data_IF_875476646604
#
_entry.id   IF_875476646604
#
_cell.length_a   1.000
_cell.length_b   1.000
_cell.length_c   1.000
_cell.angle_alpha   90.00
_cell.angle_beta   90.00
_cell.angle_gamma   90.00
#
_symmetry.space_group_name_H-M   'P 1'
#
loop_
_entity.id
_entity.type
_entity.pdbx_description
1 polymer ?
#
# COMPACT_ATOMS: atom_id res chain seq x y z
N UNK A 1 59.96 34.46 37.82
CA UNK A 1 61.11 32.68 37.99
C UNK A 1 59.69 31.96 37.91
N UNK A 2 59.22 31.59 37.21
CA UNK A 2 57.61 30.54 37.05
C UNK A 2 58.33 29.22 36.37
N UNK A 3 58.01 28.83 37.05
CA UNK A 3 57.97 26.45 37.07
C UNK A 3 56.98 26.08 35.95
N UNK A 4 56.70 26.32 34.82
CA UNK A 4 56.34 25.24 34.10
C UNK A 4 56.17 23.64 34.22
N UNK A 5 55.00 22.69 34.93
CA UNK A 5 55.15 21.17 34.73
C UNK A 5 54.19 21.08 33.21
N UNK A 6 54.71 20.13 32.48
CA UNK A 6 54.37 19.54 31.77
C UNK A 6 53.25 18.22 31.97
N UNK A 7 52.00 18.73 31.24
CA UNK A 7 50.82 17.91 31.30
C UNK A 7 51.54 16.18 30.11
N UNK A 8 51.17 15.50 30.70
CA UNK A 8 51.34 13.60 29.73
C UNK A 8 50.38 13.71 28.33
N UNK A 9 51.10 13.79 27.17
CA UNK A 9 50.18 12.97 26.15
C UNK A 9 49.70 11.64 25.90
N UNK A 10 48.36 11.73 26.36
CA UNK A 10 47.44 10.35 25.96
C UNK A 10 47.64 10.19 24.12
N UNK A 11 48.25 9.01 24.11
CA UNK A 11 48.06 8.34 22.32
C UNK A 11 46.79 8.08 22.59
N UNK A 12 46.32 7.53 20.98
CA UNK A 12 45.00 6.91 21.28
C UNK A 12 45.85 5.88 20.54
N UNK A 13 45.14 4.91 20.65
CA UNK A 13 45.33 3.54 19.66
C UNK A 13 45.14 4.04 18.00
N UNK A 14 45.85 3.60 16.90
CA UNK A 14 45.08 3.49 15.62
C UNK A 14 44.13 2.12 15.31
N UNK A 15 43.50 2.30 15.06
CA UNK A 15 42.39 1.23 14.54
C UNK A 15 42.76 0.65 13.36
N UNK A 16 42.91 -0.42 12.87
CA UNK A 16 43.39 -0.65 11.30
C UNK A 16 42.06 -0.23 10.38
N UNK A 17 41.86 0.68 9.41
CA UNK A 17 40.99 0.08 8.15
C UNK A 17 40.75 -0.53 7.82
N UNK A 18 39.81 -1.14 7.67
CA UNK A 18 40.09 -2.75 6.69
C UNK A 18 39.18 -2.14 5.55
N UNK A 19 39.77 -2.26 4.42
CA UNK A 19 39.87 -2.04 2.98
C UNK A 19 38.85 -2.83 2.61
N UNK A 20 37.53 -2.74 2.55
CA UNK A 20 36.44 -3.55 1.55
C UNK A 20 36.94 -3.32 0.06
N UNK A 21 37.61 -4.28 -0.73
CA UNK A 21 37.39 -4.52 -2.06
C UNK A 21 36.06 -5.23 -2.34
N UNK A 22 35.12 -4.19 -2.99
CA UNK A 22 34.04 -4.86 -3.71
C UNK A 22 34.52 -4.88 -5.49
N UNK A 23 34.66 -6.49 -5.48
CA UNK A 23 34.87 -7.07 -6.83
C UNK A 23 33.45 -7.08 -7.38
N UNK A 24 32.94 -5.97 -8.55
CA UNK A 24 32.08 -6.49 -9.38
C UNK A 24 31.95 -7.17 -10.00
N UNK A 25 31.03 -8.39 -9.82
CA UNK A 25 31.05 -9.36 -11.09
C UNK A 25 29.99 -9.00 -11.92
N UNK A 26 30.17 -8.65 -13.27
CA UNK A 26 29.52 -8.73 -14.06
C UNK A 26 28.45 -9.88 -14.46
N UNK A 27 27.19 -10.00 -14.20
CA UNK A 27 26.33 -11.00 -14.59
C UNK A 27 26.00 -10.71 -16.08
N UNK A 28 26.32 -11.39 -17.08
CA UNK A 28 25.82 -11.92 -18.30
C UNK A 28 24.13 -11.81 -18.37
N UNK A 29 23.00 -11.70 -19.05
CA UNK A 29 21.95 -11.99 -19.26
C UNK A 29 21.92 -13.57 -20.42
N UNK A 30 20.94 -14.65 -18.73
CA UNK A 30 20.44 -15.62 -20.09
C UNK A 30 19.32 -15.20 -21.10
N UNK A 31 19.41 -15.64 -22.47
CA UNK A 31 18.35 -15.36 -23.42
C UNK A 31 17.53 -16.87 -22.84
N UNK A 32 16.03 -16.41 -22.92
CA UNK A 32 15.62 -17.47 -22.58
C UNK A 32 14.04 -17.33 -23.40
N UNK A 33 14.18 -17.48 -25.16
CA UNK A 33 13.49 -18.04 -25.55
C UNK A 33 12.60 -19.26 -25.85
N UNK A 34 11.16 -18.55 -25.47
CA UNK A 34 10.05 -19.66 -24.95
C UNK A 34 9.10 -19.08 -25.92
N UNK A 35 8.86 -19.89 -27.15
CA UNK A 35 7.80 -19.56 -28.65
C UNK A 35 6.67 -20.29 -28.15
N UNK A 36 5.61 -19.50 -28.11
CA UNK A 36 4.41 -19.99 -29.02
C UNK A 36 3.54 -21.03 -28.19
N UNK A 37 2.20 -19.96 -27.14
CA UNK A 37 0.97 -21.05 -27.71
C UNK A 37 -0.05 -20.16 -27.68
N UNK A 38 -0.66 -19.82 -29.35
CA UNK A 38 -1.49 -19.20 -29.27
C UNK A 38 -3.07 -18.60 -28.85
N UNK A 39 -3.68 -17.82 -29.51
CA UNK A 39 -5.48 -17.23 -28.99
C UNK A 39 -6.23 -18.01 -28.49
N UNK A 40 -7.04 -18.12 -27.52
CA UNK A 40 -8.05 -18.58 -26.80
C UNK A 40 -8.50 -17.95 -25.70
N UNK A 41 -10.03 -17.27 -25.63
CA UNK A 41 -10.92 -17.29 -26.65
C UNK A 41 -11.52 -15.87 -25.99
N UNK A 42 -12.51 -15.56 -27.17
CA UNK A 42 -13.71 -14.93 -26.81
C UNK A 42 -14.97 -15.26 -25.57
N UNK A 43 -15.35 -14.24 -25.07
CA UNK A 43 -16.19 -14.77 -24.13
C UNK A 43 -17.13 -13.36 -24.02
N UNK A 44 -18.46 -12.97 -24.98
CA UNK A 44 -19.33 -12.24 -24.77
C UNK A 44 -20.49 -12.93 -24.23
N UNK A 45 -20.77 -12.70 -23.51
CA UNK A 45 -22.41 -11.98 -22.92
C UNK A 45 -23.00 -11.52 -21.89
N UNK A 46 -22.72 -10.53 -21.78
CA UNK A 46 -23.50 -9.30 -20.73
C UNK A 46 -23.77 -8.07 -21.62
N UNK A 47 -24.53 -8.01 -22.92
CA UNK A 47 -24.97 -6.86 -23.11
C UNK A 47 -25.89 -7.35 -24.23
N UNK A 48 -26.93 -7.14 -24.37
CA UNK A 48 -28.23 -6.49 -24.83
C UNK A 48 -29.68 -7.36 -24.03
N UNK A 49 -30.18 -6.11 -23.90
CA UNK A 49 -31.66 -6.46 -23.55
C UNK A 49 -32.70 -6.53 -22.26
N UNK A 50 -33.31 -6.26 -21.96
CA UNK A 50 -33.80 -4.99 -22.07
C UNK A 50 -35.07 -4.85 -20.61
N UNK A 51 -35.17 -3.07 -20.53
CA UNK A 51 -36.71 -2.91 -19.34
C UNK A 51 -37.07 -3.82 -18.32
N UNK A 52 -36.24 -3.33 -17.15
CA UNK A 52 -37.10 -3.58 -15.53
C UNK A 52 -36.38 -4.11 -14.95
N UNK A 53 -35.78 -2.98 -13.98
CA UNK A 53 -35.62 -2.69 -12.64
C UNK A 53 -34.94 -4.27 -11.71
N UNK A 54 -33.99 -4.13 -11.15
CA UNK A 54 -33.66 -4.53 -10.02
C UNK A 54 -31.97 -5.13 -9.88
N UNK A 55 -30.90 -4.32 -9.34
CA UNK A 55 -30.16 -5.04 -8.48
C UNK A 55 -28.32 -5.46 -9.23
N UNK A 56 -28.23 -4.21 -10.13
CA UNK A 56 -26.66 -4.78 -10.34
C UNK A 56 -25.85 -3.73 -8.89
N UNK A 57 -26.57 -3.29 -8.09
CA UNK A 57 -26.08 -2.76 -6.97
C UNK A 57 -24.63 -2.81 -6.35
N UNK A 58 -23.61 -2.16 -6.78
CA UNK A 58 -22.37 -2.72 -6.76
C UNK A 58 -22.55 -3.14 -5.24
N UNK A 59 -22.21 -4.26 -5.11
CA UNK A 59 -22.05 -5.67 -4.44
C UNK A 59 -20.85 -4.72 -3.63
N UNK A 60 -20.81 -4.52 -2.03
CA UNK A 60 -20.53 -3.67 -1.28
C UNK A 60 -18.85 -4.27 -1.01
N UNK A 61 -17.79 -4.29 -1.66
CA UNK A 61 -16.38 -4.66 -1.59
C UNK A 61 -16.37 -5.24 0.16
N UNK A 62 -16.57 -6.29 0.06
CA UNK A 62 -17.12 -6.70 1.49
C UNK A 62 -16.14 -6.17 3.00
N UNK A 63 -17.24 -6.19 3.39
CA UNK A 63 -17.20 -5.30 4.54
C UNK A 63 -15.43 -5.12 5.18
N UNK A 64 -14.64 -4.57 4.58
CA UNK A 64 -13.01 -4.25 4.64
C UNK A 64 -12.90 -4.58 6.22
N UNK A 65 -12.37 -5.63 6.40
CA UNK A 65 -12.38 -6.32 7.87
C UNK A 65 -10.49 -5.87 8.35
N UNK A 66 -9.77 -5.21 7.73
CA UNK A 66 -8.78 -4.89 8.17
C UNK A 66 -8.83 -3.41 8.17
N UNK A 67 -10.28 -2.70 8.12
CA UNK A 67 -10.54 -1.08 9.14
C UNK A 67 -11.92 -0.60 8.58
N UNK A 68 -12.32 0.99 8.77
CA UNK A 68 -12.13 1.41 10.13
C UNK A 68 -12.65 1.04 11.44
N UNK A 69 -12.24 1.48 12.97
CA UNK A 69 -13.51 1.22 13.87
C UNK A 69 -14.79 1.89 13.95
N UNK A 70 -15.61 1.07 13.98
CA UNK A 70 -16.80 2.18 14.57
C UNK A 70 -16.98 3.08 15.88
N UNK A 71 -16.15 2.74 16.43
CA UNK A 71 -15.32 3.87 17.62
C UNK A 71 -14.78 5.03 17.52
N UNK A 72 -14.14 5.02 16.08
CA UNK A 72 -12.96 5.74 15.76
C UNK A 72 -11.27 6.03 16.68
N UNK A 73 -11.53 4.68 17.26
CA UNK A 73 -10.36 4.03 18.25
C UNK A 73 -9.22 3.98 17.51
N UNK A 74 -7.90 3.46 17.71
CA UNK A 74 -6.90 3.55 16.73
C UNK A 74 -7.23 1.95 16.68
N UNK A 75 -7.23 1.51 15.43
CA UNK A 75 -7.48 -0.12 14.95
C UNK A 75 -6.13 -0.67 14.06
N UNK A 76 -5.43 -1.90 14.12
CA UNK A 76 -4.31 -2.26 13.81
C UNK A 76 -4.96 -3.67 12.78
N UNK A 77 -5.33 -3.75 11.03
CA UNK A 77 -5.61 -4.65 10.58
C UNK A 77 -4.23 -4.95 9.84
N UNK A 78 -4.43 -6.81 10.05
CA UNK A 78 -3.49 -7.53 9.13
C UNK A 78 -4.02 -8.29 7.89
N UNK A 79 -3.37 -7.96 6.48
CA UNK A 79 -3.76 -9.19 5.66
C UNK A 79 -2.73 -10.13 5.68
N UNK A 80 -2.51 -11.03 5.27
CA UNK A 80 -1.28 -12.12 5.55
C UNK A 80 -2.12 -13.09 4.20
N UNK A 81 -1.29 -12.81 2.82
CA UNK A 81 -1.91 -13.15 1.93
C UNK A 81 -1.08 -14.58 1.57
N UNK A 82 -1.02 -15.08 0.23
CA UNK A 82 0.02 -16.24 0.06
C UNK A 82 -0.50 -16.94 -1.56
N UNK A 83 0.94 -16.67 -2.47
CA UNK A 83 0.27 -17.61 -3.21
C UNK A 83 0.83 -19.27 -3.34
N UNK A 84 1.47 -19.28 -2.60
CA UNK A 84 1.53 -21.14 -2.53
C UNK A 84 0.79 -22.01 -2.20
N UNK A 85 -1.11 -21.67 -2.01
CA UNK A 85 -2.25 -21.98 -1.66
C UNK A 85 -2.92 -21.39 -2.58
N UNK A 86 -3.37 -22.16 -3.15
CA UNK A 86 -4.70 -21.55 -4.39
C UNK A 86 -6.07 -22.62 -4.46
N UNK A 87 -7.08 -21.93 -5.04
CA UNK A 87 -7.92 -22.60 -5.23
C UNK A 87 -8.93 -22.62 -6.43
N UNK A 88 -8.82 -23.60 -7.15
CA UNK A 88 -8.95 -24.02 -8.66
C UNK A 88 -10.34 -24.14 -9.05
N UNK A 89 -11.15 -23.87 -9.97
CA UNK A 89 -12.29 -24.19 -9.99
C UNK A 89 -12.49 -23.94 -11.82
N UNK A 90 -12.71 -24.90 -12.57
CA UNK A 90 -12.68 -24.98 -13.81
C UNK A 90 -14.42 -24.58 -14.49
N UNK A 91 -15.04 -24.56 -13.47
CA UNK A 91 -16.57 -24.19 -13.91
C UNK A 91 -16.95 -22.51 -13.46
N UNK A 92 -16.06 -21.96 -13.07
CA UNK A 92 -16.62 -20.38 -12.22
C UNK A 92 -16.18 -19.30 -13.45
N UNK A 93 -16.90 -18.75 -13.73
CA UNK A 93 -16.55 -17.63 -14.55
C UNK A 93 -15.48 -16.13 -13.73
N UNK A 94 -15.69 -14.98 -14.29
CA UNK A 94 -14.88 -13.68 -13.31
C UNK A 94 -16.23 -13.46 -12.69
N UNK A 95 -17.54 -13.49 -12.36
CA UNK A 95 -18.02 -12.53 -11.52
C UNK A 95 -18.04 -13.54 -10.25
N UNK A 96 -18.39 -14.60 -10.73
CA UNK A 96 -18.76 -15.62 -9.71
C UNK A 96 -17.64 -15.93 -8.56
N UNK A 97 -16.57 -15.53 -9.39
CA UNK A 97 -14.63 -16.18 -8.67
C UNK A 97 -14.42 -14.68 -8.13
N UNK A 98 -14.96 -13.67 -8.72
CA UNK A 98 -14.67 -12.31 -7.75
C UNK A 98 -15.60 -12.25 -6.28
N UNK A 99 -16.75 -12.45 -6.88
CA UNK A 99 -17.74 -12.86 -5.42
C UNK A 99 -17.16 -13.77 -4.32
N UNK A 100 -15.88 -14.66 -4.82
CA UNK A 100 -15.42 -15.48 -3.92
C UNK A 100 -14.43 -14.61 -3.05
N UNK A 101 -13.83 -13.54 -3.35
CA UNK A 101 -13.02 -12.54 -2.64
C UNK A 101 -13.49 -12.53 -1.18
N UNK A 102 -12.63 -12.50 -0.34
CA UNK A 102 -12.96 -11.61 1.18
C UNK A 102 -14.01 -12.92 1.70
N UNK A 103 -14.28 -13.98 0.99
CA UNK A 103 -15.46 -14.83 1.81
C UNK A 103 -14.57 -16.10 2.36
N UNK A 104 -15.35 -16.57 3.42
CA UNK A 104 -14.16 -17.35 4.37
C UNK A 104 -14.25 -18.77 4.00
N UNK A 105 -13.17 -19.15 3.86
CA UNK A 105 -13.01 -20.67 3.17
C UNK A 105 -13.24 -21.88 4.36
N UNK A 106 -14.13 -22.69 4.20
CA UNK A 106 -14.33 -23.47 5.09
C UNK A 106 -14.59 -23.74 6.17
N UNK A 107 -15.25 -22.17 6.89
CA UNK A 107 -16.03 -21.64 7.67
C UNK A 107 -14.64 -21.50 9.03
N UNK A 108 -13.41 -21.48 8.28
CA UNK A 108 -11.95 -21.04 9.13
C UNK A 108 -11.98 -19.50 9.74
N UNK A 109 -12.09 -19.69 11.15
CA UNK A 109 -11.98 -18.39 11.67
C UNK A 109 -11.60 -18.80 13.39
N UNK A 110 -10.94 -17.40 13.74
CA UNK A 110 -11.37 -17.33 14.84
C UNK A 110 -11.33 -16.24 15.80
N UNK A 111 -11.06 -15.50 16.96
CA UNK A 111 -11.08 -14.60 17.45
C UNK A 111 -9.89 -13.50 16.87
N UNK A 112 -10.96 -12.43 15.82
CA UNK A 112 -10.49 -11.65 15.27
C UNK A 112 -9.56 -12.03 13.94
N UNK A 113 -9.59 -12.87 13.46
CA UNK A 113 -9.05 -13.42 12.57
C UNK A 113 -9.92 -14.33 11.95
N UNK A 114 -10.03 -14.81 10.28
CA UNK A 114 -10.81 -15.41 9.46
C UNK A 114 -9.15 -16.00 8.14
N UNK A 115 -9.56 -17.01 8.03
CA UNK A 115 -9.19 -17.60 6.37
C UNK A 115 -10.34 -17.22 5.48
N UNK A 116 -9.55 -16.01 4.35
CA UNK A 116 -10.52 -15.70 2.89
C UNK A 116 -9.92 -16.24 1.73
N UNK A 117 -10.78 -16.14 0.57
CA UNK A 117 -9.85 -16.48 -0.46
C UNK A 117 -9.90 -15.00 -1.19
N UNK A 118 -8.45 -14.85 -2.00
CA UNK A 118 -8.49 -13.64 -2.44
C UNK A 118 -8.67 -13.57 -3.96
N UNK A 119 -8.98 -12.76 -5.24
CA UNK A 119 -9.06 -12.78 -6.46
C UNK A 119 -7.36 -13.05 -7.42
N UNK A 120 -7.18 -13.87 -7.72
CA UNK A 120 -6.10 -13.86 -8.43
C UNK A 120 -6.49 -13.73 -10.23
N UNK A 121 -7.43 -14.80 -10.52
CA UNK A 121 -7.63 -14.89 -12.21
C UNK A 121 -9.26 -15.38 -12.46
N UNK A 122 -9.84 -15.65 -13.42
CA UNK A 122 -10.68 -16.30 -13.42
C UNK A 122 -10.80 -17.64 -12.53
N UNK A 123 -11.76 -18.44 -12.74
CA UNK A 123 -11.70 -19.88 -11.75
C UNK A 123 -10.20 -19.73 -11.24
N UNK A 124 -9.47 -18.37 -10.38
CA UNK A 124 -8.16 -19.05 -9.45
C UNK A 124 -8.33 -17.68 -8.19
N UNK A 125 -8.17 -18.34 -6.87
CA UNK A 125 -8.14 -17.89 -5.79
C UNK A 125 -7.13 -18.40 -5.15
N UNK A 126 -6.47 -17.07 -4.13
CA UNK A 126 -5.13 -17.55 -3.47
C UNK A 126 -5.77 -17.55 -2.11
N UNK A 127 -5.50 -18.16 -0.70
CA UNK A 127 -5.26 -18.10 0.02
C UNK A 127 -4.84 -16.59 1.00
N UNK A 128 -5.90 -16.33 2.54
CA UNK A 128 -5.41 -14.97 2.51
C UNK A 128 -6.14 -14.89 3.75
N UNK A 129 -5.17 -14.72 5.19
CA UNK A 129 -5.76 -14.65 6.60
C UNK A 129 -5.90 -13.23 7.00
N UNK A 130 -7.17 -12.66 7.33
CA UNK A 130 -7.15 -11.12 7.19
C UNK A 130 -7.73 -11.39 9.68
N UNK A 131 -6.54 -10.63 9.99
CA UNK A 131 -6.73 -10.32 10.97
C UNK A 131 -8.32 -8.81 11.03
N UNK A 132 -8.81 -8.55 11.89
CA UNK A 132 -9.86 -7.54 11.82
C UNK A 132 -9.40 -6.45 12.62
N UNK A 133 -8.60 -5.53 12.20
CA UNK A 133 -8.59 -4.24 12.24
C UNK A 133 -9.91 -3.79 12.86
N UNK A 134 -10.86 -3.85 12.40
CA UNK A 134 -12.31 -3.31 13.07
C UNK A 134 -12.46 -3.65 14.65
N UNK A 135 -11.97 -4.66 15.18
CA UNK A 135 -11.92 -5.14 16.65
C UNK A 135 -10.54 -5.09 17.39
N UNK A 136 -8.97 -5.43 16.86
CA UNK A 136 -8.17 -5.32 17.09
C UNK A 136 -7.81 -3.74 17.07
N UNK A 137 -7.32 -3.32 18.83
CA UNK A 137 -7.11 -2.05 18.74
C UNK A 137 -5.50 -1.77 18.86
N UNK A 138 -5.26 -0.70 18.71
CA UNK A 138 -3.57 -0.69 18.93
C UNK A 138 -3.00 -0.49 20.73
N UNK A 139 -2.23 -1.19 21.28
CA UNK A 139 -1.96 -1.26 22.39
C UNK A 139 -2.61 -2.10 23.51
N UNK A 140 -3.46 -2.67 22.97
CA UNK A 140 -4.35 -3.65 23.40
C UNK A 140 -3.25 -5.10 23.15
N UNK A 141 -2.16 -5.34 22.33
CA UNK A 141 -1.36 -6.55 22.25
C UNK A 141 -2.68 -7.94 21.46
N UNK A 142 -3.94 -7.78 21.16
CA UNK A 142 -4.85 -8.53 20.89
C UNK A 142 -4.00 -8.92 19.31
N UNK A 143 -2.82 -8.44 18.66
CA UNK A 143 -2.83 -8.24 17.56
C UNK A 143 -1.92 -9.84 17.37
N UNK A 144 -0.74 -9.59 17.94
CA UNK A 144 -0.07 -10.91 18.71
C UNK A 144 -1.17 -12.04 18.73
N UNK A 145 -1.39 -11.94 19.51
CA UNK A 145 -2.71 -12.95 20.08
C UNK A 145 -3.41 -13.84 18.62
N UNK A 146 -3.51 -13.22 17.77
CA UNK A 146 -4.76 -13.22 16.90
C UNK A 146 -3.93 -13.44 15.38
N UNK A 147 -2.29 -13.33 15.38
CA UNK A 147 -1.23 -13.72 14.88
C UNK A 147 -1.14 -15.12 14.62
N UNK A 148 -0.97 -15.28 16.31
CA UNK A 148 -0.57 -16.64 16.93
C UNK A 148 -1.57 -17.87 16.63
N UNK A 149 -2.91 -17.05 16.64
CA UNK A 149 -4.05 -18.22 16.51
C UNK A 149 -3.97 -18.93 15.09
N UNK A 150 -3.60 -17.89 13.90
CA UNK A 150 -3.42 -17.65 12.43
C UNK A 150 -2.00 -19.07 12.16
N UNK A 151 -1.53 -18.43 13.27
CA UNK A 151 -0.08 -19.61 12.60
C UNK A 151 -0.40 -20.68 13.25
N UNK A 152 -1.04 -21.24 14.36
CA UNK A 152 -1.47 -22.38 14.58
C UNK A 152 -2.71 -23.08 14.03
N UNK A 153 -3.37 -22.19 13.09
CA UNK A 153 -4.45 -22.34 12.82
C UNK A 153 -3.88 -23.19 11.01
N UNK A 154 -3.37 -22.49 10.56
CA UNK A 154 -2.12 -22.85 8.96
C UNK A 154 -1.71 -24.42 9.29
N UNK A 155 -0.49 -24.81 10.82
CA UNK A 155 -0.35 -25.63 11.10
C UNK A 155 -1.19 -26.77 10.91
N UNK A 156 -2.25 -26.23 11.66
CA UNK A 156 -3.09 -27.54 12.15
C UNK A 156 -3.97 -27.90 10.55
N UNK A 157 -4.39 -27.07 9.43
CA UNK A 157 -5.18 -27.59 8.50
C UNK A 157 -4.24 -27.93 7.58
N UNK A 158 -3.07 -28.23 7.32
CA UNK A 158 -1.93 -28.51 6.40
C UNK A 158 -2.87 -28.98 4.99
N UNK A 159 -3.05 -27.89 4.47
CA UNK A 159 -3.66 -28.12 2.75
C UNK A 159 -3.46 -29.09 2.18
N UNK A 160 -2.10 -29.23 2.23
CA UNK A 160 -1.58 -30.21 1.31
C UNK A 160 -1.23 -31.79 2.01
N UNK A 161 -1.44 -32.53 3.36
CA UNK A 161 -0.90 -33.36 3.58
C UNK A 161 -2.76 -34.66 4.19
N UNK A 162 -3.56 -33.42 4.43
CA UNK A 162 -4.59 -33.96 5.36
C UNK A 162 -5.58 -33.84 4.76
N UNK A 163 -6.04 -33.39 3.98
CA UNK A 163 -7.54 -32.91 2.91
C UNK A 163 -7.57 -34.30 2.01
N UNK A 164 -9.18 -34.87 2.31
CA UNK A 164 -9.16 -36.02 1.12
C UNK A 164 -9.62 -35.37 0.07
N UNK A 165 -9.82 -35.11 -1.22
CA UNK A 165 -9.81 -35.19 -2.52
C UNK A 165 -9.46 -33.53 -2.62
N UNK A 166 -8.56 -32.67 -2.01
CA UNK A 166 -8.33 -31.67 -1.82
C UNK A 166 -9.03 -30.44 -2.12
N UNK A 167 -10.38 -30.59 -1.34
CA UNK A 167 -11.62 -29.67 -1.90
C UNK A 167 -11.90 -28.60 -0.89
N UNK A 168 -11.67 -27.50 -0.85
CA UNK A 168 -12.62 -26.17 -0.39
C UNK A 168 -13.98 -25.96 -0.20
N UNK A 169 -14.98 -25.17 0.58
CA UNK A 169 -15.84 -24.59 0.67
C UNK A 169 -15.50 -23.36 0.11
N UNK A 170 -15.89 -22.21 -0.32
CA UNK A 170 -15.98 -21.20 0.13
C UNK A 170 -17.88 -20.47 0.35
N UNK A 171 -17.78 -20.12 1.79
CA UNK A 171 -18.79 -19.23 1.90
C UNK A 171 -19.77 -18.83 0.97
N UNK A 172 -20.89 -19.06 0.69
CA UNK A 172 -21.96 -18.31 -0.57
C UNK A 172 -21.45 -18.42 -1.49
N UNK A 173 -20.94 -19.21 -2.06
CA UNK A 173 -20.10 -19.35 -3.52
C UNK A 173 -20.78 -19.98 -4.39
N UNK A 174 -20.67 -19.48 -5.87
CA UNK A 174 -21.80 -20.65 -6.53
C UNK A 174 -20.69 -21.60 -6.94
N UNK A 175 -19.66 -21.52 -7.05
CA UNK A 175 -18.15 -22.53 -8.17
C UNK A 175 -17.67 -23.22 -7.18
N UNK A 176 -18.45 -23.58 -5.86
CA UNK A 176 -18.33 -24.65 -5.04
C UNK A 176 -18.10 -26.56 -5.59
N UNK A 177 -17.49 -26.80 -4.92
CA UNK A 177 -16.31 -27.09 -4.64
C UNK A 177 -14.89 -26.49 -4.98
N UNK A 178 -13.97 -25.66 -4.51
CA UNK A 178 -13.09 -25.36 -4.98
C UNK A 178 -11.77 -26.60 -5.02
N UNK A 179 -10.78 -26.60 -5.74
CA UNK A 179 -9.53 -27.56 -5.55
C UNK A 179 -8.40 -26.90 -5.30
N UNK A 180 -7.91 -27.69 -4.03
CA UNK A 180 -6.92 -26.57 -3.30
C UNK A 180 -5.18 -27.24 -4.49
N UNK A 181 -4.51 -25.86 -5.22
CA UNK A 181 -3.74 -26.70 -5.94
C UNK A 181 -2.30 -25.34 -5.16
N UNK A 182 -1.40 -25.73 -5.83
CA UNK A 182 -0.17 -25.14 -5.27
C UNK A 182 0.99 -26.24 -4.96
N UNK A 183 2.08 -25.71 -5.09
CA UNK A 183 3.68 -26.03 -4.80
C UNK A 183 4.18 -26.55 -3.52
N UNK A 184 3.26 -26.76 -2.82
CA UNK A 184 3.84 -27.11 -1.21
C UNK A 184 3.49 -28.65 -0.85
N UNK A 185 4.59 -29.17 -0.40
CA UNK A 185 4.23 -30.53 -0.31
C UNK A 185 4.09 -30.99 1.38
N UNK A 186 3.35 -32.14 1.34
CA UNK A 186 3.52 -32.64 2.85
C UNK A 186 4.03 -32.10 3.86
N UNK A 187 3.54 -31.33 4.99
CA UNK A 187 4.97 -31.32 5.98
C UNK A 187 5.87 -29.65 5.68
N UNK A 188 5.21 -29.38 4.62
CA UNK A 188 6.31 -27.89 4.36
C UNK A 188 5.39 -26.48 4.93
N UNK A 189 4.24 -26.61 5.24
CA UNK A 189 3.48 -25.58 5.79
C UNK A 189 3.62 -24.97 6.75
N UNK A 190 4.71 -25.10 7.38
CA UNK A 190 4.97 -24.17 8.58
C UNK A 190 6.53 -23.04 7.54
N UNK A 191 7.00 -24.00 6.54
CA UNK A 191 7.83 -22.85 5.66
C UNK A 191 7.00 -21.67 4.20
N UNK A 192 5.74 -21.86 4.26
CA UNK A 192 5.19 -21.10 3.41
C UNK A 192 5.30 -19.77 3.84
N UNK A 193 5.30 -18.97 3.12
CA UNK A 193 5.68 -17.48 2.51
C UNK A 193 4.77 -17.13 2.69
N UNK A 194 4.39 -15.95 3.76
CA UNK A 194 3.22 -15.15 3.63
C UNK A 194 3.80 -13.74 3.58
N UNK A 195 2.84 -12.66 2.87
CA UNK A 195 2.99 -11.28 2.33
C UNK A 195 2.46 -10.66 3.00
N UNK A 196 2.61 -9.99 3.96
CA UNK A 196 1.97 -9.28 5.17
C UNK A 196 1.61 -7.79 4.66
N UNK A 197 0.18 -7.41 4.68
CA UNK A 197 0.12 -5.78 4.80
C UNK A 197 -0.66 -5.26 5.96
N UNK A 198 -0.84 -4.24 6.44
CA UNK A 198 -0.82 -3.77 7.79
C UNK A 198 -1.66 -2.19 7.15
N UNK A 199 -2.90 -2.68 8.14
CA UNK A 199 -3.22 -1.31 7.96
C UNK A 199 -3.75 -0.77 9.15
N UNK A 200 -3.72 0.91 9.38
CA UNK A 200 -3.26 1.09 10.24
C UNK A 200 -3.56 2.53 10.69
N UNK A 201 -3.84 3.63 11.48
CA UNK A 201 -4.12 4.87 11.33
C UNK A 201 -2.87 5.77 11.63
N UNK A 202 -2.35 6.58 10.81
CA UNK A 202 -0.85 7.05 10.88
C UNK A 202 -1.08 8.83 10.79
N UNK A 203 -0.15 9.49 12.26
CA UNK A 203 -0.21 10.83 11.49
C UNK A 203 0.46 11.08 10.44
N UNK A 204 0.13 12.30 9.69
CA UNK A 204 1.43 12.60 8.36
C UNK A 204 2.85 12.54 8.69
N UNK A 205 3.25 13.13 9.90
CA UNK A 205 4.29 13.31 10.22
C UNK A 205 4.89 12.25 10.38
N UNK A 206 4.43 11.35 10.58
CA UNK A 206 5.20 9.62 10.53
C UNK A 206 5.14 9.61 9.24
N UNK A 207 4.50 9.61 8.46
CA UNK A 207 3.87 8.91 7.08
C UNK A 207 4.99 10.06 6.17
N UNK A 208 6.07 11.36 6.71
CA UNK A 208 6.83 11.83 5.78
C UNK A 208 8.38 11.34 6.84
N UNK A 209 8.27 10.95 7.77
CA UNK A 209 9.37 10.09 8.60
C UNK A 209 9.47 8.78 7.18
N UNK A 210 8.75 8.15 7.26
CA UNK A 210 8.81 6.89 6.51
C UNK A 210 9.22 7.05 5.41
N UNK A 211 8.45 7.82 4.26
CA UNK A 211 8.84 8.99 3.09
C UNK A 211 11.00 8.71 3.35
N UNK A 212 11.31 9.60 4.66
CA UNK A 212 12.72 9.89 4.39
C UNK A 212 13.28 8.54 4.66
N UNK A 213 13.08 7.78 5.76
CA UNK A 213 13.37 5.66 5.69
C UNK A 213 13.84 5.48 4.37
N UNK A 214 12.79 5.35 3.44
CA UNK A 214 12.45 4.57 2.20
C UNK A 214 13.08 3.07 2.55
N UNK A 215 13.36 2.21 3.19
CA UNK A 215 13.02 1.30 3.91
C UNK A 215 13.75 0.94 5.47
N UNK A 216 14.22 0.09 6.33
CA UNK A 216 14.71 -0.44 7.38
C UNK A 216 13.15 -0.01 8.52
N UNK A 217 12.43 0.21 8.19
CA UNK A 217 10.81 0.09 8.99
C UNK A 217 10.56 -0.99 8.73
N UNK A 218 9.84 -1.80 9.58
CA UNK A 218 8.78 -3.12 9.83
C UNK A 218 7.64 -2.70 8.70
N UNK A 219 7.19 -0.95 8.45
CA UNK A 219 6.04 -0.86 8.01
C UNK A 219 6.69 -0.47 6.73
N UNK A 220 8.17 -1.02 6.30
CA UNK A 220 8.69 -0.59 4.96
C UNK A 220 9.04 -2.06 4.28
N UNK A 221 8.49 -2.22 2.83
CA UNK A 221 9.30 -3.15 2.52
C UNK A 221 10.84 -2.87 2.24
N UNK A 222 11.91 -4.24 1.74
CA UNK A 222 12.88 -4.56 1.60
C UNK A 222 13.25 -3.33 0.47
N UNK A 223 14.08 -3.00 -0.50
CA UNK A 223 14.36 -1.68 -1.05
C UNK A 223 13.86 -2.47 -2.37
N UNK A 224 12.48 -2.06 -3.33
CA UNK A 224 12.02 -3.01 -4.16
C UNK A 224 11.54 -1.90 -5.51
N UNK A 225 11.30 -2.13 -6.82
CA UNK A 225 10.72 -1.08 -7.51
C UNK A 225 9.62 -0.14 -7.09
N UNK A 226 8.66 -0.81 -6.24
CA UNK A 226 7.50 0.52 -5.63
C UNK A 226 8.26 1.46 -4.98
N UNK A 227 9.31 1.19 -4.16
CA UNK A 227 9.93 2.25 -3.33
C UNK A 227 10.37 3.59 -4.46
N UNK A 228 11.07 3.02 -5.53
CA UNK A 228 11.44 4.01 -7.01
C UNK A 228 10.42 5.26 -7.34
N UNK A 229 9.41 4.87 -7.29
CA UNK A 229 8.25 5.75 -7.15
C UNK A 229 8.08 7.00 -6.56
N UNK A 230 8.44 6.40 -5.12
CA UNK A 230 8.24 7.56 -3.82
C UNK A 230 8.89 8.71 -3.90
N UNK A 231 8.41 9.54 -3.85
CA UNK A 231 9.15 11.26 -3.67
C UNK A 231 8.88 11.48 -2.53
N UNK A 232 9.76 12.03 -2.34
CA UNK A 232 9.80 12.48 -0.93
C UNK A 232 10.16 13.97 -1.05
N UNK A 233 8.71 14.97 -0.94
CA UNK A 233 8.58 16.10 -1.27
C UNK A 233 9.13 17.15 0.24
N UNK A 234 10.61 17.71 0.27
CA UNK A 234 11.16 17.95 1.47
C UNK A 234 10.80 19.78 1.55
N UNK A 235 10.69 20.52 2.54
CA UNK A 235 10.95 21.42 2.65
C UNK A 235 11.82 22.99 1.26
N UNK A 236 12.89 22.18 0.17
CA UNK A 236 13.38 23.13 -0.76
C UNK A 236 12.39 22.72 -1.77
N UNK A 237 11.62 22.24 -1.88
CA UNK A 237 10.40 22.07 -3.06
C UNK A 237 9.74 23.59 -3.04
N UNK A 238 9.51 23.84 -1.75
CA UNK A 238 8.79 25.15 -1.80
C UNK A 238 9.93 26.75 -1.48
N UNK A 239 11.27 26.33 -2.06
CA UNK A 239 11.81 27.70 -2.52
C UNK A 239 11.78 28.83 -3.32
N UNK A 240 11.14 28.63 -4.14
CA UNK A 240 10.35 29.24 -5.03
C UNK A 240 8.72 30.04 -4.97
N UNK A 241 8.78 29.45 -3.66
CA UNK A 241 7.57 30.25 -2.64
C UNK A 241 5.88 29.95 -3.49
N UNK A 242 5.84 28.80 -4.42
CA UNK A 242 4.76 28.31 -4.81
C UNK A 242 3.55 28.94 -3.79
N UNK A 243 2.21 29.22 -5.15
CA UNK A 243 1.48 30.41 -4.49
C UNK A 243 1.64 30.90 -2.47
N UNK A 244 2.84 31.69 -2.54
CA UNK A 244 3.03 32.10 -1.78
C UNK A 244 3.52 31.06 -0.31
N UNK A 245 3.62 30.04 -0.95
CA UNK A 245 4.07 28.97 0.48
C UNK A 245 5.51 28.99 1.09
N UNK A 246 6.07 29.49 1.43
CA UNK A 246 7.43 29.44 1.85
C UNK A 246 7.74 28.19 2.45
N UNK A 247 9.28 27.96 2.58
CA UNK A 247 9.63 26.59 2.90
C UNK A 247 9.92 26.56 4.17
N UNK A 248 9.89 27.93 5.35
CA UNK A 248 10.13 28.11 6.38
C UNK A 248 8.58 27.68 7.30
N UNK A 249 7.47 28.35 6.40
CA UNK A 249 6.17 28.06 6.77
C UNK A 249 5.81 26.39 7.01
N UNK A 250 6.40 25.58 5.82
CA UNK A 250 6.20 24.50 5.89
C UNK A 250 6.71 23.38 7.13
N UNK A 251 5.45 22.35 7.49
CA UNK A 251 5.51 21.57 8.57
C UNK A 251 5.56 20.27 8.04
N UNK A 252 5.59 19.23 9.18
CA UNK A 252 5.99 17.87 8.47
C UNK A 252 4.81 17.09 7.21
N UNK A 253 3.71 17.40 8.43
CA UNK A 253 2.18 17.07 8.06
C UNK A 253 1.94 17.23 6.47
N UNK A 254 2.23 18.32 5.94
CA UNK A 254 2.23 19.34 5.01
C UNK A 254 2.98 18.45 3.62
N UNK A 255 4.24 18.43 4.45
CA UNK A 255 5.64 17.91 3.55
C UNK A 255 4.88 15.95 3.16
N UNK A 256 4.20 15.69 4.49
CA UNK A 256 3.82 14.07 4.42
C UNK A 256 2.61 14.12 3.12
N UNK A 257 1.57 15.28 3.83
CA UNK A 257 0.85 15.31 2.51
C UNK A 257 1.42 15.08 1.07
N UNK A 258 2.26 16.26 0.98
CA UNK A 258 2.64 16.28 -0.75
C UNK A 258 3.56 15.49 -1.18
N UNK A 259 4.37 14.38 -0.29
CA UNK A 259 4.72 13.50 -0.52
C UNK A 259 4.05 12.64 -1.25
N UNK A 260 2.86 11.86 -0.71
CA UNK A 260 2.11 10.99 -1.11
C UNK A 260 0.90 11.85 -2.49
N UNK A 261 0.64 12.74 -2.56
CA UNK A 261 0.37 13.41 -3.41
C UNK A 261 1.51 13.43 -4.69
N UNK A 262 2.69 13.77 -4.40
CA UNK A 262 3.45 13.61 -5.96
C UNK A 262 4.31 12.79 -6.00
N UNK A 263 3.97 11.39 -5.36
CA UNK A 263 4.67 10.08 -5.78
C UNK A 263 3.17 9.61 -6.77
N UNK A 264 1.86 10.33 -6.18
CA UNK A 264 0.40 9.59 -7.37
C UNK A 264 1.11 10.26 -8.65
N UNK A 265 1.03 11.58 -8.39
CA UNK A 265 1.18 12.88 -9.69
C UNK A 265 2.01 12.05 -10.73
N UNK A 266 3.45 12.28 -10.30
CA UNK A 266 4.58 11.37 -11.14
C UNK A 266 4.56 10.20 -11.54
N UNK A 267 3.71 9.68 -11.29
CA UNK A 267 3.57 8.11 -11.89
C UNK A 267 1.95 7.52 -12.10
N UNK A 268 1.24 8.52 -12.49
CA UNK A 268 0.21 8.78 -13.06
C UNK A 268 0.02 7.81 -14.55
N UNK A 269 0.88 7.94 -15.26
CA UNK A 269 1.10 7.17 -16.66
C UNK A 269 1.70 6.14 -16.66
N UNK A 270 2.36 5.96 -15.39
CA UNK A 270 2.47 4.49 -15.35
C UNK A 270 1.58 3.02 -14.46
N UNK A 271 0.67 3.35 -14.57
CA UNK A 271 -0.60 2.33 -13.98
C UNK A 271 -0.95 1.59 -14.86
N UNK A 272 -0.80 -0.11 -14.72
CA UNK A 272 -0.49 -1.04 -15.43
C UNK A 272 -2.05 -1.48 -14.75
N UNK A 273 -1.98 -3.07 -14.93
CA UNK A 273 -3.32 -4.03 -14.91
C UNK A 273 -2.66 -4.16 -13.23
N UNK A 274 -2.20 -3.55 -12.39
CA UNK A 274 -2.20 -3.96 -10.79
C UNK A 274 -2.89 -2.51 -10.25
N UNK A 275 -3.48 -1.48 -10.72
CA UNK A 275 -3.80 -0.22 -10.90
C UNK A 275 -2.84 0.08 -9.59
N UNK A 276 -3.53 1.64 -9.27
CA UNK A 276 -3.22 2.82 -8.26
C UNK A 276 -2.53 2.39 -6.39
N UNK A 277 -3.04 1.29 -6.27
CA UNK A 277 -2.69 0.47 -5.68
C UNK A 277 -0.91 0.13 -5.46
N UNK A 278 -0.13 -0.06 -6.81
CA UNK A 278 1.01 -0.82 -7.35
C UNK A 278 1.57 0.04 -7.27
N UNK A 279 1.69 1.99 -7.09
CA UNK A 279 2.37 3.34 -7.44
C UNK A 279 3.22 3.58 -6.01
N UNK A 280 2.84 2.61 -4.99
CA UNK A 280 3.59 3.01 -3.58
C UNK A 280 3.21 2.28 -2.60
N UNK A 281 4.11 1.44 -1.64
CA UNK A 281 3.85 0.93 -1.07
C UNK A 281 3.18 1.01 0.60
N UNK A 282 2.93 2.95 0.69
CA UNK A 282 2.55 3.16 1.85
C UNK A 282 1.16 4.09 1.40
N UNK A 283 -0.04 3.10 1.05
CA UNK A 283 -0.98 3.17 0.01
C UNK A 283 -2.05 4.07 1.33
N UNK A 284 -2.70 5.16 0.66
CA UNK A 284 -4.16 5.77 1.44
C UNK A 284 -5.12 4.98 1.22
N UNK A 285 -6.17 4.47 2.84
CA UNK A 285 -6.98 4.02 2.46
C UNK A 285 -8.17 4.46 2.70
N UNK A 286 -8.05 5.61 3.86
CA UNK A 286 -8.70 7.38 3.52
C UNK A 286 -8.83 7.72 1.96
N UNK A 287 -9.72 8.71 1.57
CA UNK A 287 -9.64 8.98 0.46
C UNK A 287 -9.07 10.39 0.87
N UNK A 288 -8.56 11.04 -0.64
CA UNK A 288 -7.48 12.17 -0.11
C UNK A 288 -7.88 13.72 -0.29
N UNK A 289 -9.43 13.53 -0.37
CA UNK A 289 -10.01 14.98 -0.33
C UNK A 289 -10.17 15.04 1.33
N UNK A 290 -10.51 13.96 1.81
CA UNK A 290 -10.52 13.84 3.47
C UNK A 290 -9.12 13.82 4.09
N UNK A 291 -8.19 13.51 3.51
CA UNK A 291 -6.54 13.93 4.03
C UNK A 291 -6.13 15.20 3.71
N UNK A 292 -6.36 15.73 2.88
CA UNK A 292 -6.11 16.91 2.42
C UNK A 292 -7.08 18.24 3.59
N UNK A 293 -8.60 17.58 4.39
CA UNK A 293 -9.19 18.43 5.31
C UNK A 293 -8.20 18.71 6.30
N UNK A 294 -7.00 17.74 6.91
CA UNK A 294 -6.42 17.74 7.85
C UNK A 294 -4.82 18.87 7.50
N UNK A 295 -4.74 18.95 6.47
CA UNK A 295 -3.88 20.32 6.10
C UNK A 295 -4.17 21.52 5.50
N UNK A 296 -5.30 21.38 5.04
CA UNK A 296 -5.83 22.60 4.33
C UNK A 296 -6.00 23.73 4.82
N UNK A 297 -5.62 24.27 6.03
CA UNK A 297 -5.78 25.61 6.59
C UNK A 297 -3.94 26.01 6.16
N UNK A 298 -2.71 25.18 6.15
CA UNK A 298 -1.85 25.69 6.06
C UNK A 298 -1.02 25.24 4.45
N UNK A 299 -2.14 25.10 3.53
CA UNK A 299 -1.70 25.33 2.24
C UNK A 299 -2.74 26.36 1.67
N UNK A 300 -1.95 26.89 0.74
CA UNK A 300 -1.74 28.32 0.81
C UNK A 300 -2.40 28.26 -1.13
N UNK A 301 -3.65 29.12 -1.51
CA UNK A 301 -3.95 29.06 -3.14
C UNK A 301 -4.19 27.17 -3.42
N UNK A 302 -4.14 27.40 -4.99
CA UNK A 302 -4.56 26.55 -5.99
C UNK A 302 -3.57 25.07 -5.97
N UNK A 303 -3.96 24.28 -5.57
CA UNK A 303 -3.58 22.84 -4.96
C UNK A 303 -2.79 22.21 -6.06
N UNK A 304 -3.20 22.43 -7.12
CA UNK A 304 -2.89 21.89 -8.58
C UNK A 304 -1.43 22.76 -9.55
N UNK A 305 -1.81 24.00 -9.18
CA UNK A 305 -0.59 25.05 -9.31
C UNK A 305 0.75 24.76 -8.53
N UNK A 306 0.31 24.60 -7.33
CA UNK A 306 1.54 24.23 -6.65
C UNK A 306 2.07 22.84 -6.67
N UNK A 307 1.08 21.88 -7.13
CA UNK A 307 1.81 20.34 -7.42
C UNK A 307 2.85 20.52 -8.98
N UNK A 308 2.08 21.55 -9.62
CA UNK A 308 2.47 21.96 -11.03
C UNK A 308 4.24 22.46 -10.59
N UNK A 309 4.60 22.90 -9.94
CA UNK A 309 5.44 23.87 -9.37
C UNK A 309 6.60 22.28 -8.44
N UNK A 310 5.96 21.76 -7.46
CA UNK A 310 6.72 21.09 -6.72
C UNK A 310 7.35 19.59 -7.98
N UNK A 311 6.43 19.34 -9.12
CA UNK A 311 6.87 18.45 -9.78
C UNK A 311 8.29 18.94 -10.76
N UNK A 312 8.70 19.71 -10.30
CA UNK A 312 10.00 20.92 -10.70
C UNK A 312 10.99 20.38 -10.44
N UNK A 313 10.88 19.48 -9.60
CA UNK A 313 11.81 19.06 -8.01
C UNK A 313 12.52 17.22 -8.06
N UNK A 314 13.38 17.51 -7.96
CA UNK A 314 13.48 15.47 -7.33
C UNK A 314 15.01 16.11 -6.19
N UNK A 315 14.16 15.30 -5.42
CA UNK A 315 15.48 14.79 -4.37
C UNK A 315 16.74 14.74 -4.75
N UNK A 316 17.84 15.15 -4.20
CA UNK A 316 19.15 14.84 -4.10
C UNK A 316 20.04 14.82 -2.63
N UNK A 317 20.04 13.78 -2.09
CA UNK A 317 20.37 13.40 -0.44
C UNK A 317 19.62 14.54 0.59
N UNK A 318 20.63 15.83 -0.12
CA UNK A 318 20.57 16.95 1.11
C UNK A 318 20.25 18.36 0.16
N UNK A 319 19.70 18.02 -0.66
CA UNK A 319 19.46 19.26 -2.15
C UNK A 319 18.42 19.14 -3.35
N UNK A 320 17.71 19.72 -3.62
CA UNK A 320 16.80 19.59 -4.82
C UNK A 320 17.59 19.55 -6.22
N UNK A 321 17.38 18.98 -7.04
CA UNK A 321 17.78 19.30 -8.36
C UNK A 321 16.16 19.59 -9.50
N UNK A 322 16.49 20.62 -10.35
CA UNK A 322 15.66 20.51 -11.56
C UNK A 322 15.28 19.30 -12.45
N UNK A 323 14.14 18.76 -11.97
CA UNK A 323 13.61 17.97 -13.00
C UNK A 323 12.87 18.02 -14.20
N UNK A 324 14.27 17.99 -15.15
CA UNK A 324 14.04 18.27 -16.80
C UNK A 324 12.84 17.99 -17.48
N UNK A 325 12.01 16.91 -16.99
CA UNK A 325 11.01 16.18 -17.82
C UNK A 325 9.60 17.17 -17.37
N UNK A 326 9.94 17.49 -16.13
CA UNK A 326 8.41 18.18 -16.04
C UNK A 326 8.96 20.01 -15.88
N UNK A 327 10.12 20.41 -15.98
CA UNK A 327 10.58 21.95 -15.85
C UNK A 327 11.45 22.28 -16.57
N UNK A 328 11.82 24.06 -16.97
CA UNK A 328 12.83 24.55 -17.39
C UNK A 328 13.18 25.19 -16.56
N UNK A 329 14.00 26.31 -16.94
CA UNK A 329 14.09 27.77 -16.18
C UNK A 329 15.49 27.14 -14.65
N UNK A 330 15.69 27.55 -13.43
CA UNK A 330 16.25 27.53 -12.53
C UNK A 330 15.87 26.64 -11.56
N UNK A 331 16.85 25.80 -10.31
CA UNK A 331 16.44 25.65 -8.90
C UNK A 331 15.76 26.51 -8.41
N UNK A 332 15.69 28.06 -8.59
CA UNK A 332 15.40 29.17 -7.34
C UNK A 332 14.11 29.57 -8.37
N UNK A 333 14.09 29.14 -9.55
CA UNK A 333 12.83 29.86 -10.49
C UNK A 333 12.47 29.14 -11.20
N UNK A 334 11.77 27.57 -11.48
CA UNK A 334 11.66 26.64 -12.00
C UNK A 334 10.34 27.13 -13.02
N UNK A 335 10.40 26.55 -13.96
CA UNK A 335 9.30 26.79 -15.17
C UNK A 335 8.58 25.80 -15.28
N UNK A 336 7.11 25.52 -14.79
CA UNK A 336 6.52 23.71 -15.69
C UNK A 336 6.35 24.20 -16.84
N UNK A 337 6.81 23.05 -17.51
CA UNK A 337 6.86 22.89 -18.87
C UNK A 337 5.68 22.46 -19.64
N UNK A 338 4.20 22.08 -19.10
CA UNK A 338 3.28 21.25 -19.14
C UNK A 338 3.56 19.47 -19.05
N UNK A 339 4.38 19.04 -19.23
CA UNK A 339 4.27 17.70 -18.44
C UNK A 339 3.40 16.91 -17.72
N UNK A 340 3.25 18.24 -16.57
CA UNK A 340 2.17 17.38 -15.46
C UNK A 340 0.53 17.45 -15.99
N UNK A 341 0.32 18.69 -17.01
CA UNK A 341 -1.01 18.84 -17.45
C UNK A 341 -1.54 17.25 -18.06
N UNK A 342 -0.15 16.76 -18.87
CA UNK A 342 -0.59 15.20 -20.19
C UNK A 342 -0.52 14.36 -18.82
N UNK A 343 -0.12 14.24 -17.39
CA UNK A 343 -0.46 13.04 -17.02
C UNK A 343 -1.92 12.87 -16.23
N UNK A 344 -2.27 11.51 -16.53
CA UNK A 344 -3.45 10.85 -16.35
C UNK A 344 -3.44 9.59 -15.80
N UNK A 345 -4.23 8.98 -14.58
CA UNK A 345 -4.65 7.98 -13.78
C UNK A 345 -5.61 7.31 -15.66
N UNK A 346 -5.12 6.09 -16.10
CA UNK A 346 -6.15 5.28 -17.13
C UNK A 346 -6.25 3.90 -16.51
N UNK A 347 -7.48 3.51 -16.22
CA UNK A 347 -8.06 2.05 -16.30
C UNK A 347 -8.76 1.77 -16.73
N UNK A 348 -8.39 0.54 -17.63
CA UNK A 348 -9.20 -0.43 -18.77
C UNK A 348 -9.60 -1.69 -17.46
N UNK A 349 -10.75 -2.41 -17.56
CA UNK A 349 -11.11 -3.92 -17.29
C UNK A 349 -10.84 -4.31 -18.61
N UNK A 350 -10.04 -5.13 -18.91
CA UNK A 350 -10.38 -5.41 -20.40
C UNK A 350 -10.92 -6.51 -20.66
N UNK A 351 -12.19 -7.75 -19.45
CA UNK A 351 -12.72 -8.15 -19.89
C UNK A 351 -14.27 -7.85 -20.15
N UNK A 352 -14.67 -6.53 -19.39
CA UNK A 352 -15.73 -5.49 -19.24
C UNK A 352 -16.07 -4.75 -19.89
N UNK A 353 -15.09 -4.04 -20.71
CA UNK A 353 -15.01 -2.78 -21.39
C UNK A 353 -15.09 -1.45 -20.67
N UNK A 354 -15.18 -1.75 -19.17
CA UNK A 354 -15.73 -0.74 -18.10
C UNK A 354 -13.67 0.31 -18.05
N UNK A 355 -13.89 1.41 -18.78
CA UNK A 355 -13.10 2.32 -18.33
C UNK A 355 -12.69 3.27 -17.68
N UNK A 356 -12.25 3.95 -16.73
CA UNK A 356 -12.26 5.50 -16.16
C UNK A 356 -10.94 5.83 -16.39
N UNK A 357 -10.83 7.54 -16.78
CA UNK A 357 -9.80 8.10 -16.19
C UNK A 357 -9.90 9.46 -15.64
N UNK A 358 -8.81 10.02 -15.09
CA UNK A 358 -8.77 11.44 -14.31
C UNK A 358 -7.56 12.10 -14.82
N UNK A 359 -7.34 12.95 -15.28
CA UNK A 359 -6.21 14.10 -15.21
C UNK A 359 -5.59 14.26 -13.31
N UNK A 360 -4.49 14.41 -14.07
CA UNK A 360 -3.60 14.94 -12.60
C UNK A 360 -4.40 16.25 -11.84
N UNK A 361 -4.90 17.24 -13.01
CA UNK A 361 -5.61 18.16 -12.81
C UNK A 361 -7.02 17.74 -12.33
N UNK A 362 -7.59 16.97 -12.94
CA UNK A 362 -9.14 16.71 -12.50
C UNK A 362 -8.66 15.96 -10.79
N UNK A 363 -8.29 14.94 -10.96
CA UNK A 363 -7.37 14.79 -9.60
C UNK A 363 -7.51 15.99 -8.14
N UNK A 364 -6.45 16.56 -8.85
CA UNK A 364 -6.28 17.71 -7.58
C UNK A 364 -7.43 18.61 -7.16
N UNK A 365 -7.94 18.77 -8.24
CA UNK A 365 -9.32 19.80 -8.58
C UNK A 365 -10.74 19.42 -7.21
N UNK A 366 -10.52 18.10 -7.87
CA UNK A 366 -11.34 17.20 -6.98
C UNK A 366 -11.26 17.07 -5.72
N UNK A 367 -9.66 16.86 -5.16
CA UNK A 367 -9.53 16.87 -3.41
C UNK A 367 -9.91 18.37 -2.88
N UNK A 368 -9.32 19.32 -3.66
CA UNK A 368 -9.42 21.00 -2.96
C UNK A 368 -10.89 20.97 -2.63
N UNK A 369 -11.65 21.04 -3.68
CA UNK A 369 -12.85 21.09 -3.88
C UNK A 369 -13.76 20.26 -2.38
N UNK A 370 -13.14 19.34 -2.24
CA UNK A 370 -13.59 18.28 -1.06
C UNK A 370 -14.49 17.50 -1.53
N UNK A 371 -14.04 16.83 -3.12
CA UNK A 371 -15.59 15.71 -3.51
C UNK A 371 -15.01 14.12 -2.81
N UNK A 372 -15.74 13.79 -2.49
CA UNK A 372 -15.94 12.60 -2.29
C UNK A 372 -17.12 11.43 -2.94
N UNK A 373 -16.27 9.98 -3.27
CA UNK A 373 -14.76 9.93 -3.42
C UNK A 373 -14.11 11.14 -4.67
N UNK A 374 -13.42 11.33 -4.12
CA UNK A 374 -11.99 11.49 -5.51
C UNK A 374 -11.89 11.68 -6.28
N UNK A 375 -11.76 11.96 -7.17
CA UNK A 375 -11.10 10.83 -8.74
C UNK A 375 -10.01 10.30 -8.99
N UNK A 376 -9.24 10.37 -8.06
CA UNK A 376 -8.66 8.53 -7.88
C UNK A 376 -8.95 7.67 -7.77
N UNK A 377 -9.66 7.91 -6.34
CA UNK A 377 -10.99 6.67 -5.85
C UNK A 377 -11.60 6.52 -6.61
N UNK A 378 -12.66 7.19 -7.46
CA UNK A 378 -13.56 6.55 -8.67
C UNK A 378 -12.69 5.96 -9.54
N UNK A 379 -11.71 6.40 -10.52
CA UNK A 379 -11.06 5.76 -11.01
C UNK A 379 -10.43 4.22 -10.37
N UNK A 380 -10.17 4.34 -9.15
CA UNK A 380 -9.48 2.99 -8.11
C UNK A 380 -10.96 1.78 -8.23
N UNK A 381 -12.36 2.50 -8.20
CA UNK A 381 -13.64 1.67 -7.88
C UNK A 381 -13.71 0.43 -9.47
N UNK A 382 -13.13 1.24 -10.50
CA UNK A 382 -13.30 0.42 -11.39
C UNK A 382 -12.87 -1.09 -11.45
N UNK A 383 -12.00 -0.71 -10.92
CA UNK A 383 -10.88 -2.27 -10.28
C UNK A 383 -11.32 -3.24 -9.09
N UNK A 384 -10.53 -2.49 -8.01
CA UNK A 384 -10.90 -2.89 -6.66
C UNK A 384 -11.24 -1.98 -5.56
N UNK A 385 -11.48 -0.52 -5.55
CA UNK A 385 -11.21 0.27 -4.90
C UNK A 385 -10.36 0.30 -3.42
N UNK A 386 -9.43 -0.13 -3.99
CA UNK A 386 -8.36 -0.04 -2.57
C UNK A 386 -7.79 1.40 -1.94
N UNK A 387 -6.88 2.21 -3.21
CA UNK A 387 -6.86 3.71 -3.12
C UNK A 387 -8.18 4.57 -2.68
N UNK A 388 -8.39 4.87 -1.12
CA UNK A 388 -9.30 5.76 -0.49
C UNK A 388 -10.93 4.57 -0.71
N UNK A 389 -10.17 3.55 -0.45
CA UNK A 389 -11.49 2.86 -0.19
C UNK A 389 -12.46 2.64 1.03
N UNK A 390 -11.47 3.12 2.07
CA UNK A 390 -12.40 3.03 3.30
C UNK A 390 -12.96 4.74 3.69
N UNK A 391 -12.94 5.52 2.26
CA UNK A 391 -13.64 6.88 2.37
C UNK A 391 -13.26 7.75 3.32
N UNK A 392 -14.13 8.69 3.83
CA UNK A 392 -14.35 9.39 4.76
C UNK A 392 -13.26 9.22 5.95
N UNK A 393 -13.12 7.77 6.47
CA UNK A 393 -12.52 6.78 7.67
C UNK A 393 -11.03 7.70 8.11
N UNK A 394 -11.63 8.42 8.92
CA UNK A 394 -10.27 8.40 10.04
C UNK A 394 -10.21 7.70 11.36
N UNK A 395 -9.47 7.41 12.01
CA UNK A 395 -9.14 6.86 13.53
C UNK A 395 -8.11 7.78 14.41
N UNK A 396 -8.44 7.55 15.75
CA UNK A 396 -7.92 8.59 16.24
C UNK A 396 -6.34 8.27 16.74
N UNK A 397 -5.35 8.86 16.84
CA UNK A 397 -4.08 8.12 17.58
C UNK A 397 -4.45 7.57 18.79
N UNK A 398 -3.22 6.94 19.33
CA UNK A 398 -3.45 6.22 20.98
C UNK A 398 -3.31 7.07 22.08
N UNK A 399 -4.45 7.20 22.73
CA UNK A 399 -5.12 7.43 23.69
C UNK A 399 -5.33 8.74 23.49
N UNK A 400 -5.84 9.24 22.49
CA UNK A 400 -5.67 10.75 21.94
C UNK A 400 -7.17 11.02 21.02
N UNK A 401 -7.26 12.05 20.75
CA UNK A 401 -8.49 12.22 20.05
C UNK A 401 -7.91 13.38 18.70
N UNK A 402 -6.98 13.13 18.32
CA UNK A 402 -6.13 13.21 17.10
C UNK A 402 -6.51 12.49 15.92
N UNK A 403 -7.19 13.07 15.38
CA UNK A 403 -7.74 11.92 14.10
C UNK A 403 -6.68 11.99 13.05
N UNK A 404 -6.27 10.96 12.56
CA UNK A 404 -5.54 10.56 11.28
C UNK A 404 -5.84 9.63 10.56
N UNK A 405 -5.25 9.50 9.16
CA UNK A 405 -5.78 8.90 7.88
C UNK A 405 -5.59 7.13 8.54
N UNK A 406 -6.06 6.55 7.89
CA UNK A 406 -5.85 5.01 7.72
C UNK A 406 -4.85 4.84 6.17
N UNK A 407 -4.16 4.13 6.36
CA UNK A 407 -2.81 3.54 5.65
C UNK A 407 -2.63 2.06 5.27
N UNK A 408 -2.59 1.79 4.30
CA UNK A 408 -2.05 0.45 4.07
C UNK A 408 -0.72 -0.07 4.13
N UNK A 409 -0.21 -0.37 4.39
CA UNK A 409 1.47 -0.65 4.11
C UNK A 409 1.15 -2.17 3.65
N UNK A 410 2.20 -1.83 2.58
CA UNK A 410 2.05 -3.22 1.51
C UNK A 410 3.52 -3.50 1.07
N UNK A 411 3.70 -4.74 0.58
CA UNK A 411 4.76 -5.24 -0.37
C UNK A 411 5.92 -5.73 0.85
N UNK A 412 5.61 -5.31 2.55
CA UNK A 412 6.47 -5.86 3.11
C UNK A 412 6.95 -7.38 3.66
N UNK A 413 7.96 -7.48 4.04
CA UNK A 413 9.32 -8.48 3.78
C UNK A 413 8.23 -9.65 4.13
N UNK A 414 8.36 -10.69 3.17
CA UNK A 414 7.71 -12.14 3.08
C UNK A 414 8.16 -13.37 4.83
N UNK A 415 7.51 -13.21 5.18
CA UNK A 415 7.33 -13.92 6.88
C UNK A 415 6.31 -15.41 6.78
N UNK A 416 7.03 -16.43 7.44
CA UNK A 416 6.64 -17.70 7.21
C UNK A 416 5.72 -17.91 8.52
N UNK A 417 4.71 -19.18 8.59
CA UNK A 417 3.86 -18.99 9.30
C UNK A 417 4.36 -18.66 11.16
N UNK A 418 5.45 -19.52 11.59
CA UNK A 418 6.04 -19.43 12.70
C UNK A 418 6.29 -17.83 13.14
N UNK A 419 6.94 -16.81 11.81
CA UNK A 419 6.99 -15.12 12.58
C UNK A 419 5.67 -15.27 12.46
N UNK A 420 4.63 -15.16 11.93
CA UNK A 420 3.36 -14.36 12.02
C UNK A 420 3.64 -13.80 13.27
N UNK A 421 3.33 -14.39 14.44
CA UNK A 421 2.84 -13.84 15.72
C UNK A 421 4.07 -12.58 16.01
N UNK A 422 5.26 -13.08 15.68
CA UNK A 422 6.22 -11.71 16.33
C UNK A 422 6.38 -10.63 15.02
N UNK A 423 6.14 -10.62 14.00
CA UNK A 423 5.72 -9.81 13.32
C UNK A 423 4.74 -8.89 13.29
N UNK A 424 3.59 -9.41 14.16
CA UNK A 424 2.26 -8.02 14.21
C UNK A 424 2.87 -7.74 15.19
N UNK A 425 3.78 -8.10 16.36
CA UNK A 425 3.97 -7.81 17.68
C UNK A 425 4.86 -6.08 17.36
N UNK A 426 5.86 -6.83 16.73
CA UNK A 426 6.85 -5.52 16.02
C UNK A 426 6.04 -4.26 15.41
N UNK A 427 5.03 -4.77 14.49
CA UNK A 427 4.69 -3.69 13.77
C UNK A 427 3.70 -2.91 14.68
N UNK A 428 2.75 -3.55 15.37
CA UNK A 428 2.08 -2.92 16.38
C UNK A 428 2.88 -1.73 17.81
N UNK A 429 4.38 -2.33 17.76
CA UNK A 429 5.17 -1.46 18.50
C UNK A 429 5.56 -0.19 17.50
N UNK A 430 5.78 -0.66 16.52
CA UNK A 430 6.43 0.73 15.59
C UNK A 430 5.38 1.48 15.18
N UNK A 431 3.56 1.04 15.57
CA UNK A 431 2.63 1.76 15.23
C UNK A 431 2.56 3.06 16.46
N UNK A 432 2.66 1.89 17.80
CA UNK A 432 2.83 2.93 18.63
C UNK A 432 3.49 3.93 18.86
N UNK A 433 4.86 3.55 18.74
CA UNK A 433 6.34 4.31 18.79
C UNK A 433 6.07 5.55 17.95
N UNK A 434 5.28 5.58 16.58
CA UNK A 434 4.85 6.58 15.93
C UNK A 434 3.40 7.94 16.59
N UNK A 435 2.77 7.06 17.29
CA UNK A 435 1.55 7.20 17.73
C UNK A 435 2.20 8.26 18.82
N UNK A 436 2.77 7.97 19.86
CA UNK A 436 3.33 8.37 20.85
C UNK A 436 3.89 9.47 20.57
N UNK A 437 4.93 9.50 19.49
CA UNK A 437 5.92 10.76 18.47
C UNK A 437 5.34 12.21 18.18
N UNK A 438 3.71 11.53 17.55
CA UNK A 438 3.29 12.36 16.84
C UNK A 438 2.12 12.85 17.11
N UNK A 439 1.34 12.62 18.73
CA UNK A 439 0.58 12.77 19.43
C UNK A 439 0.41 14.19 20.05
#
# INVERSE_FOLDING_TARGET
MHLFTPFPKKTFPLLPFLLYLSTTIVAQPLDDTSSGIGPRGSCLSCIYGSDGDEDCDGLPLNAIQDGPTTDESAGLGFEFETSSIRFQSDHCNYEDTHQAKGKMVNGRSGINWKLTADFLDIGVLSAEYILDGTQIKIGASTAEAAAKAVADDIISWNPFADMTDNKVSITGNLCNPWTIFGGGTAGEVATIQWSPQVTAPMPLQAIYELFGQRTGSILLPKPTHANQNMVMVTKKFFQSNPNGMSSNDIQEDVLGFFSIIMTYAKAADKLDESGPKALMSIMPRTEFSTIFKLVKSRVKGDLYEIVKVLACYKSNENDVDLDSHYCSGTVESPTPNGQMDKQSFTLVMDDKGKQDSASVKDWMDSIQAGISPDRLTEVDEVRNSQVGGLGKALENLLDSSQAAPLFEFRRLAKITASDLSDFASKVESAVIDFHKKYK
#
